data_IF_887907743720
#
_entry.id   IF_887907743720
#
_cell.length_a   1.000
_cell.length_b   1.000
_cell.length_c   1.000
_cell.angle_alpha   90.00
_cell.angle_beta   90.00
_cell.angle_gamma   90.00
#
_symmetry.space_group_name_H-M   'P 1'
#
loop_
_entity.id
_entity.type
_entity.pdbx_description
1 polymer ?
#
# COMPACT_ATOMS: atom_id res chain seq x y z
N UNK A 1 -33.30 3.01 -24.45
CA UNK A 1 -31.93 3.08 -23.86
C UNK A 1 -31.17 2.57 -23.12
N UNK A 2 -30.76 1.15 -23.24
CA UNK A 2 -30.21 0.26 -22.18
C UNK A 2 -28.91 0.76 -22.15
N UNK A 3 -28.55 0.71 -19.91
CA UNK A 3 -27.03 0.68 -19.21
C UNK A 3 -26.87 -0.35 -19.17
N UNK A 4 -25.71 -1.11 -19.65
CA UNK A 4 -25.31 -2.27 -19.89
C UNK A 4 -24.60 -1.65 -18.38
N UNK A 5 -24.77 -2.41 -17.35
CA UNK A 5 -24.02 -3.02 -16.46
C UNK A 5 -22.71 -3.73 -16.54
N UNK A 6 -21.48 -2.91 -16.30
CA UNK A 6 -20.17 -3.77 -16.44
C UNK A 6 -19.81 -4.00 -15.18
N UNK A 7 -20.07 -5.59 -14.44
CA UNK A 7 -19.86 -6.03 -13.71
C UNK A 7 -18.31 -6.06 -13.69
N UNK A 8 -17.31 -5.62 -13.53
CA UNK A 8 -15.95 -5.76 -13.15
C UNK A 8 -15.61 -7.20 -12.57
N UNK A 9 -15.45 -8.63 -12.94
CA UNK A 9 -15.28 -9.48 -12.36
C UNK A 9 -13.70 -9.37 -11.67
N UNK A 10 -13.85 -9.26 -10.24
CA UNK A 10 -12.26 -9.11 -9.76
C UNK A 10 -11.97 -10.71 -10.13
N UNK A 11 -11.43 -10.87 -11.12
CA UNK A 11 -10.66 -12.09 -11.06
C UNK A 11 -9.30 -12.29 -10.38
N UNK A 12 -9.66 -13.46 -9.27
CA UNK A 12 -8.32 -14.51 -8.95
C UNK A 12 -7.10 -13.76 -9.16
N UNK A 13 -6.63 -13.58 -7.82
CA UNK A 13 -4.90 -13.49 -7.41
C UNK A 13 -4.89 -14.94 -7.33
N UNK A 14 -4.76 -15.47 -7.66
CA UNK A 14 -3.60 -17.14 -7.73
C UNK A 14 -2.86 -16.36 -6.75
N UNK A 15 -2.71 -16.92 -5.29
CA UNK A 15 -1.39 -17.11 -4.75
C UNK A 15 -0.98 -18.06 -5.23
N UNK A 16 0.42 -18.21 -6.17
CA UNK A 16 1.29 -19.11 -6.36
C UNK A 16 2.13 -19.60 -4.72
N UNK A 17 1.41 -20.30 -3.97
CA UNK A 17 1.89 -20.97 -2.76
C UNK A 17 3.44 -21.71 -3.17
N UNK A 18 4.31 -20.87 -3.76
CA UNK A 18 5.54 -21.73 -3.45
C UNK A 18 6.24 -21.67 -2.86
N UNK A 19 5.71 -22.85 -1.86
CA UNK A 19 6.28 -22.96 -0.50
C UNK A 19 6.93 -24.71 -1.24
N UNK A 20 7.83 -24.73 -1.61
CA UNK A 20 8.69 -26.16 -2.10
C UNK A 20 9.16 -27.11 -0.80
N UNK A 21 9.13 -28.08 -1.51
CA UNK A 21 8.98 -29.26 -0.89
C UNK A 21 9.84 -29.47 -0.24
N UNK A 22 10.05 -29.93 1.35
CA UNK A 22 10.87 -30.09 2.40
C UNK A 22 12.18 -31.58 1.45
N UNK A 23 13.46 -30.91 2.03
CA UNK A 23 14.42 -31.03 1.97
C UNK A 23 14.82 -33.00 1.82
N UNK A 24 14.85 -32.98 0.75
CA UNK A 24 15.43 -34.40 0.12
C UNK A 24 16.63 -35.32 1.11
N UNK A 25 16.28 -35.78 2.19
CA UNK A 25 17.69 -36.40 3.00
C UNK A 25 18.07 -37.27 2.29
N UNK A 26 19.24 -36.88 1.51
CA UNK A 26 20.36 -37.64 1.09
C UNK A 26 20.93 -38.43 2.18
N UNK A 27 21.03 -39.38 2.93
CA UNK A 27 22.31 -39.86 3.88
C UNK A 27 22.91 -40.53 3.24
N UNK A 28 23.74 -39.48 3.67
CA UNK A 28 25.69 -39.53 3.83
C UNK A 28 25.64 -41.13 3.69
N UNK A 29 25.75 -42.20 3.06
CA UNK A 29 26.12 -43.38 3.42
C UNK A 29 27.50 -43.70 3.61
N UNK A 30 27.90 -43.71 5.19
CA UNK A 30 29.22 -44.07 5.72
C UNK A 30 29.60 -44.99 5.74
N UNK A 31 30.18 -45.89 4.63
CA UNK A 31 31.10 -46.90 4.20
C UNK A 31 31.66 -47.27 4.86
N UNK A 32 31.66 -47.51 6.37
CA UNK A 32 32.78 -48.55 7.30
C UNK A 32 33.01 -49.65 6.91
N UNK A 33 33.76 -49.96 6.18
CA UNK A 33 34.37 -51.30 5.67
C UNK A 33 35.58 -51.80 6.50
N UNK A 34 35.49 -51.99 7.73
CA UNK A 34 35.87 -52.50 9.10
C UNK A 34 36.57 -54.12 8.31
N UNK A 35 36.96 -54.66 6.98
CA UNK A 35 37.68 -55.81 7.00
C UNK A 35 39.13 -55.87 7.76
N UNK A 36 38.92 -57.07 8.89
CA UNK A 36 40.33 -57.48 9.52
C UNK A 36 40.14 -58.70 8.60
N UNK A 37 41.14 -59.48 7.98
CA UNK A 37 41.94 -60.65 8.29
C UNK A 37 42.82 -61.07 7.45
N UNK A 38 43.73 -61.82 8.12
CA UNK A 38 44.86 -62.72 7.74
C UNK A 38 45.99 -61.94 7.85
N UNK A 39 46.49 -62.69 9.11
CA UNK A 39 48.35 -63.07 9.07
C UNK A 39 48.93 -63.29 7.57
N UNK A 40 50.14 -62.58 7.74
CA UNK A 40 50.86 -62.97 6.91
C UNK A 40 52.88 -62.57 6.88
N UNK A 41 53.48 -63.40 7.52
CA UNK A 41 54.90 -63.64 8.25
C UNK A 41 54.99 -64.18 7.12
N UNK A 42 55.96 -62.98 6.23
CA UNK A 42 57.14 -63.49 5.00
C UNK A 42 58.29 -62.69 5.23
N UNK A 43 59.38 -63.50 5.18
CA UNK A 43 60.90 -62.63 4.93
C UNK A 43 60.73 -62.77 4.06
N UNK A 44 61.32 -61.45 3.14
CA UNK A 44 62.14 -61.58 2.13
C UNK A 44 62.90 -60.03 1.70
N UNK A 45 64.36 -59.87 1.84
CA UNK A 45 65.26 -59.21 1.36
C UNK A 45 65.04 -58.39 0.62
N UNK A 46 65.38 -57.46 1.13
CA UNK A 46 66.50 -56.38 0.67
C UNK A 46 66.57 -56.36 -0.85
N UNK A 47 66.13 -55.71 -1.67
CA UNK A 47 66.43 -55.05 -2.92
C UNK A 47 66.43 -53.71 -2.94
N UNK A 48 67.79 -53.27 -3.25
CA UNK A 48 68.05 -51.44 -3.27
C UNK A 48 67.46 -50.76 -4.42
N UNK A 49 66.32 -51.19 -4.96
CA UNK A 49 65.78 -50.39 -6.40
C UNK A 49 64.84 -49.92 -6.32
N UNK A 50 63.49 -50.44 -5.25
CA UNK A 50 62.27 -49.41 -5.07
C UNK A 50 62.33 -48.48 -4.60
N UNK A 51 63.58 -47.76 -3.72
CA UNK A 51 63.64 -46.53 -3.63
C UNK A 51 63.73 -45.56 -4.44
N UNK A 52 63.87 -45.75 -5.46
CA UNK A 52 64.33 -44.87 -6.84
C UNK A 52 62.69 -44.66 -7.58
N UNK A 53 62.25 -45.51 -7.64
CA UNK A 53 60.35 -45.91 -8.26
C UNK A 53 60.10 -44.76 -7.11
N UNK A 54 59.75 -44.93 -5.79
CA UNK A 54 58.88 -44.53 -4.79
C UNK A 54 58.93 -42.62 -4.74
N UNK A 55 60.25 -42.53 -5.02
CA UNK A 55 60.70 -41.05 -5.31
C UNK A 55 60.19 -40.42 -6.39
N UNK A 56 60.66 -41.10 -7.52
CA UNK A 56 59.68 -40.98 -9.34
C UNK A 56 58.03 -40.51 -8.41
N UNK A 57 57.72 -41.44 -7.76
CA UNK A 57 55.92 -41.50 -7.68
C UNK A 57 55.33 -40.30 -6.67
N UNK A 58 56.34 -40.20 -6.25
CA UNK A 58 56.28 -38.83 -5.13
C UNK A 58 55.73 -37.42 -5.53
N UNK A 59 57.67 -37.30 -6.59
CA UNK A 59 57.41 -36.19 -6.96
C UNK A 59 56.31 -35.83 -8.52
N UNK A 60 55.66 -37.08 -9.09
CA UNK A 60 54.87 -37.02 -9.86
C UNK A 60 53.23 -36.59 -9.24
N UNK A 61 53.12 -37.03 -7.97
CA UNK A 61 52.07 -36.58 -7.09
C UNK A 61 51.79 -35.39 -6.77
N UNK A 62 52.99 -34.68 -6.57
CA UNK A 62 53.18 -33.39 -6.25
C UNK A 62 52.72 -32.12 -7.42
N UNK A 63 53.34 -32.52 -8.58
CA UNK A 63 53.09 -31.96 -9.83
C UNK A 63 51.49 -31.86 -9.91
N UNK A 64 51.13 -33.13 -9.96
CA UNK A 64 49.58 -33.40 -10.34
C UNK A 64 48.67 -32.61 -8.77
N UNK A 65 49.57 -32.37 -7.99
CA UNK A 65 48.22 -31.56 -6.41
C UNK A 65 48.32 -30.00 -7.57
N UNK A 66 49.53 -29.68 -7.44
CA UNK A 66 50.23 -28.66 -7.70
C UNK A 66 49.09 -27.67 -9.39
N UNK A 67 48.89 -28.86 -10.13
CA UNK A 67 47.86 -28.59 -11.54
C UNK A 67 46.27 -28.54 -11.02
N UNK A 68 46.20 -29.77 -9.67
CA UNK A 68 44.64 -29.52 -9.59
C UNK A 68 44.52 -27.99 -8.94
N UNK A 69 45.32 -27.69 -8.05
CA UNK A 69 45.60 -26.39 -6.89
C UNK A 69 45.05 -25.09 -8.12
N UNK A 70 45.94 -25.00 -9.10
CA UNK A 70 45.88 -23.75 -10.11
C UNK A 70 44.43 -24.05 -11.03
N UNK A 71 43.85 -25.11 -11.26
CA UNK A 71 43.11 -25.24 -11.95
C UNK A 71 41.86 -25.01 -11.13
N UNK A 72 41.65 -25.10 -9.66
CA UNK A 72 40.45 -25.28 -8.65
C UNK A 72 40.31 -23.18 -8.67
N UNK A 73 41.28 -22.88 -8.36
CA UNK A 73 41.79 -21.13 -8.35
C UNK A 73 41.02 -20.73 -8.98
N UNK A 74 41.64 -20.54 -10.88
CA UNK A 74 41.07 -20.03 -12.02
C UNK A 74 39.08 -20.80 -11.51
N UNK A 75 38.77 -22.02 -11.47
CA UNK A 75 37.23 -21.66 -11.32
C UNK A 75 36.67 -21.50 -10.53
N UNK A 76 37.40 -20.98 -8.85
CA UNK A 76 36.73 -20.10 -8.21
C UNK A 76 36.93 -18.28 -8.48
N UNK A 77 37.83 -18.07 -9.41
CA UNK A 77 38.02 -16.71 -9.88
C UNK A 77 36.39 -16.40 -11.48
N UNK A 78 36.58 -17.64 -11.89
CA UNK A 78 35.47 -17.82 -12.97
C UNK A 78 34.17 -17.44 -12.28
N UNK A 79 33.63 -18.15 -11.26
CA UNK A 79 32.88 -18.15 -10.18
C UNK A 79 32.36 -17.20 -9.43
N UNK A 80 33.29 -16.68 -9.31
CA UNK A 80 33.30 -14.91 -8.47
C UNK A 80 33.24 -13.72 -9.68
N UNK A 81 33.62 -13.96 -10.50
CA UNK A 81 33.36 -13.04 -12.12
C UNK A 81 32.52 -13.25 -12.66
N UNK A 82 31.42 -14.22 -12.89
CA UNK A 82 30.28 -14.83 -12.95
C UNK A 82 29.68 -14.16 -11.97
N UNK A 83 29.65 -14.65 -10.84
CA UNK A 83 28.77 -13.75 -9.60
C UNK A 83 28.95 -12.30 -9.31
N UNK A 84 29.90 -11.91 -9.65
CA UNK A 84 29.92 -9.99 -9.38
C UNK A 84 29.24 -9.42 -10.45
N UNK A 85 29.02 -10.22 -12.46
CA UNK A 85 28.93 -9.78 -13.45
C UNK A 85 27.18 -9.81 -13.19
N UNK A 86 26.97 -11.18 -12.80
CA UNK A 86 25.35 -11.09 -12.28
C UNK A 86 24.86 -10.29 -11.53
N UNK A 87 25.33 -9.87 -10.49
CA UNK A 87 24.92 -8.72 -9.48
C UNK A 87 25.06 -7.34 -9.55
N UNK A 88 26.12 -7.04 -10.40
CA UNK A 88 26.16 -5.47 -10.61
C UNK A 88 25.24 -4.99 -12.17
N UNK A 89 24.41 -6.61 -13.21
CA UNK A 89 23.65 -6.34 -14.14
C UNK A 89 22.25 -6.53 -13.52
N UNK A 90 22.04 -7.12 -11.91
CA UNK A 90 20.47 -7.38 -11.53
C UNK A 90 20.55 -6.17 -11.03
N UNK A 91 21.53 -5.73 -10.01
CA UNK A 91 21.33 -3.97 -9.70
C UNK A 91 21.10 -2.81 -10.32
N UNK A 92 21.85 -2.90 -11.18
CA UNK A 92 21.61 -2.18 -12.37
C UNK A 92 20.13 -2.19 -13.08
N UNK A 93 19.73 -2.95 -13.47
CA UNK A 93 17.87 -3.16 -13.61
C UNK A 93 16.64 -3.16 -12.60
N UNK A 94 17.37 -4.11 -11.81
CA UNK A 94 16.84 -3.25 -10.36
C UNK A 94 15.98 -2.27 -9.97
N UNK A 95 17.32 -1.43 -10.09
CA UNK A 95 17.14 0.38 -9.85
C UNK A 95 16.40 0.98 -10.41
N UNK A 96 16.76 0.34 -12.24
CA UNK A 96 15.93 1.16 -13.32
C UNK A 96 14.69 0.47 -13.17
N UNK A 97 14.19 -0.24 -13.13
CA UNK A 97 12.95 -0.75 -13.11
C UNK A 97 12.03 -0.53 -11.82
N UNK A 98 12.56 0.28 -10.39
CA UNK A 98 12.50 0.98 -9.31
C UNK A 98 12.15 2.39 -9.44
N UNK A 99 12.72 2.94 -10.21
CA UNK A 99 12.60 4.43 -10.72
C UNK A 99 11.61 4.80 -11.62
N UNK A 100 11.65 3.93 -12.62
CA UNK A 100 10.76 3.98 -13.65
C UNK A 100 9.07 3.49 -12.90
N UNK A 101 9.02 2.62 -12.00
CA UNK A 101 7.92 2.29 -11.54
C UNK A 101 7.36 3.69 -10.35
N UNK A 102 8.32 4.14 -9.79
CA UNK A 102 8.64 4.69 -8.77
C UNK A 102 7.86 6.15 -9.41
N UNK A 103 8.85 6.75 -10.46
CA UNK A 103 7.93 7.32 -11.34
C UNK A 103 7.02 7.62 -12.08
N UNK A 104 6.27 6.26 -12.40
CA UNK A 104 4.74 6.16 -12.87
C UNK A 104 3.89 6.46 -12.15
N UNK A 105 3.96 5.54 -10.60
CA UNK A 105 2.87 5.83 -9.50
C UNK A 105 3.07 6.95 -8.80
N UNK A 106 4.27 7.79 -8.98
CA UNK A 106 4.38 9.83 -8.44
C UNK A 106 3.29 10.25 -9.38
N UNK A 107 3.37 10.09 -10.55
CA UNK A 107 2.78 10.74 -11.75
C UNK A 107 1.52 10.52 -11.94
N UNK A 108 1.18 8.96 -11.60
CA UNK A 108 -0.37 8.81 -11.58
C UNK A 108 -0.95 9.46 -10.12
N UNK A 109 -0.40 8.91 -8.90
CA UNK A 109 -0.93 9.75 -8.01
C UNK A 109 -1.21 11.30 -8.21
N UNK A 110 -0.74 11.98 -8.45
CA UNK A 110 -0.36 13.24 -8.42
C UNK A 110 -1.99 13.82 -9.94
N UNK A 111 -1.70 13.26 -10.59
CA UNK A 111 -2.82 13.17 -11.47
C UNK A 111 -4.14 12.96 -11.07
N UNK A 112 -4.63 11.81 -10.04
CA UNK A 112 -5.43 11.40 -9.50
C UNK A 112 -6.01 12.38 -8.41
N UNK A 113 -4.61 12.83 -7.56
CA UNK A 113 -4.95 14.04 -6.67
C UNK A 113 -5.50 15.49 -7.14
N UNK A 114 -4.91 15.32 -7.81
CA UNK A 114 -5.74 16.89 -8.97
C UNK A 114 -6.79 16.99 -9.87
N UNK A 115 -7.03 15.29 -10.32
CA UNK A 115 -8.61 15.43 -10.86
C UNK A 115 -9.58 15.05 -9.50
N UNK A 116 -9.42 15.12 -8.26
CA UNK A 116 -10.02 14.86 -6.68
C UNK A 116 -10.62 16.18 -6.69
N UNK A 117 -9.28 16.79 -6.77
CA UNK A 117 -8.87 18.19 -6.01
C UNK A 117 -10.12 19.07 -7.32
N UNK A 118 -10.06 19.17 -8.44
CA UNK A 118 -10.81 19.79 -9.64
C UNK A 118 -12.26 18.97 -9.22
N UNK A 119 -12.56 18.18 -9.11
CA UNK A 119 -14.25 17.34 -9.00
C UNK A 119 -14.29 18.11 -7.24
N UNK A 120 -13.65 18.43 -6.56
CA UNK A 120 -13.85 18.34 -4.97
C UNK A 120 -14.42 20.26 -5.17
N UNK A 121 -13.69 20.80 -5.69
CA UNK A 121 -13.97 22.87 -6.02
C UNK A 121 -15.32 22.41 -6.62
N UNK A 122 -15.12 21.95 -8.04
CA UNK A 122 -16.37 21.88 -9.01
C UNK A 122 -18.05 21.55 -8.44
N UNK A 123 -18.03 20.93 -7.44
CA UNK A 123 -18.64 19.89 -6.40
C UNK A 123 -19.04 21.26 -5.65
N UNK A 124 -18.36 21.71 -4.87
CA UNK A 124 -18.12 22.87 -3.87
C UNK A 124 -18.64 24.28 -4.77
N UNK A 125 -18.50 24.59 -6.09
CA UNK A 125 -18.90 25.56 -6.72
C UNK A 125 -20.61 25.29 -6.83
N UNK A 126 -20.50 24.15 -7.70
CA UNK A 126 -22.32 23.83 -7.86
C UNK A 126 -23.39 24.40 -6.51
N UNK A 127 -22.58 23.16 -5.77
CA UNK A 127 -23.09 23.98 -3.95
C UNK A 127 -23.62 25.00 -3.85
N UNK A 128 -22.46 25.90 -3.82
CA UNK A 128 -22.42 27.65 -3.51
C UNK A 128 -23.71 27.85 -4.63
N UNK A 129 -23.36 27.74 -6.12
CA UNK A 129 -24.50 28.26 -6.66
C UNK A 129 -25.50 28.12 -6.40
N UNK A 130 -25.86 26.87 -5.80
CA UNK A 130 -26.94 26.15 -5.65
C UNK A 130 -28.14 27.09 -4.24
N UNK A 131 -26.92 26.89 -3.25
CA UNK A 131 -27.32 27.85 -2.52
C UNK A 131 -27.66 29.13 -2.56
N UNK A 132 -26.88 29.93 -3.13
CA UNK A 132 -27.45 31.75 -3.77
C UNK A 132 -28.23 31.60 -4.85
N UNK A 133 -28.81 30.60 -5.54
CA UNK A 133 -30.12 30.56 -6.45
C UNK A 133 -31.11 30.53 -5.22
N UNK A 134 -30.87 29.36 -4.66
CA UNK A 134 -32.39 28.96 -3.71
C UNK A 134 -32.95 30.34 -3.25
N UNK A 135 -31.55 31.27 -2.24
CA UNK A 135 -32.33 32.21 -1.54
C UNK A 135 -32.59 33.40 -2.17
N UNK A 136 -31.84 33.35 -3.25
CA UNK A 136 -32.68 34.60 -4.56
C UNK A 136 -33.76 33.82 -5.26
N UNK A 137 -34.44 32.64 -4.94
CA UNK A 137 -35.96 31.99 -5.57
C UNK A 137 -36.60 32.40 -4.41
N UNK A 138 -36.38 31.98 -3.28
CA UNK A 138 -37.48 32.49 -2.17
C UNK A 138 -36.97 33.85 -1.44
N UNK A 139 -36.61 34.96 -2.22
CA UNK A 139 -36.79 36.27 -1.34
C UNK A 139 -35.87 36.37 -0.27
N UNK A 140 -34.42 35.04 0.47
CA UNK A 140 -34.40 35.21 1.51
C UNK A 140 -33.07 36.36 1.61
N UNK A 141 -32.44 36.92 2.30
CA UNK A 141 -31.17 37.24 2.55
C UNK A 141 -30.00 36.88 3.63
N UNK A 142 -29.04 36.60 3.10
CA UNK A 142 -27.82 36.39 3.86
C UNK A 142 -28.01 37.09 5.15
N UNK A 143 -27.17 36.21 6.46
CA UNK A 143 -27.00 34.83 6.15
C UNK A 143 -28.37 33.96 6.74
N UNK A 144 -29.55 34.42 6.56
CA UNK A 144 -31.26 33.92 6.64
C UNK A 144 -31.87 32.63 6.11
N UNK A 145 -30.41 32.05 5.41
CA UNK A 145 -30.93 31.29 4.00
C UNK A 145 -31.15 29.63 4.35
N UNK A 146 -32.41 29.38 4.05
CA UNK A 146 -33.03 27.80 4.57
C UNK A 146 -32.69 26.90 3.37
N UNK A 147 -31.88 26.17 3.50
CA UNK A 147 -31.48 24.97 2.26
C UNK A 147 -32.09 24.05 2.45
N UNK A 148 -32.97 23.89 1.32
CA UNK A 148 -33.75 23.21 1.00
C UNK A 148 -33.39 21.49 0.41
N UNK A 149 -33.93 20.39 1.14
CA UNK A 149 -33.44 19.17 0.82
C UNK A 149 -31.66 18.79 1.08
N UNK A 150 -31.03 19.55 2.10
CA UNK A 150 -29.93 19.66 2.73
C UNK A 150 -29.01 18.01 2.33
N UNK A 151 -29.50 17.30 3.40
CA UNK A 151 -28.74 16.24 4.04
C UNK A 151 -29.07 15.49 2.20
N UNK A 152 -30.06 15.18 0.97
CA UNK A 152 -29.62 14.91 -0.31
C UNK A 152 -28.75 15.40 -0.52
N UNK A 153 -28.57 16.51 -0.65
CA UNK A 153 -27.38 17.40 -1.28
C UNK A 153 -26.02 17.21 -0.99
N UNK A 154 -26.02 16.86 0.40
CA UNK A 154 -24.48 16.44 1.23
C UNK A 154 -24.43 15.15 0.93
N UNK A 155 -25.21 14.31 0.52
CA UNK A 155 -25.33 12.84 0.55
C UNK A 155 -24.36 13.04 -0.69
N UNK A 156 -25.03 13.48 -1.82
CA UNK A 156 -24.95 13.37 -3.56
C UNK A 156 -23.28 14.60 -3.66
N UNK A 157 -23.29 15.32 -2.75
CA UNK A 157 -22.12 16.18 -2.67
C UNK A 157 -20.67 14.38 -2.27
N UNK A 158 -20.83 13.84 -1.40
CA UNK A 158 -19.99 13.06 -0.79
C UNK A 158 -19.73 11.77 -1.56
N UNK A 159 -20.77 11.52 -2.51
CA UNK A 159 -21.25 10.48 -3.65
C UNK A 159 -19.88 10.70 -4.72
N UNK A 160 -20.12 11.98 -5.27
CA UNK A 160 -19.73 12.72 -6.13
C UNK A 160 -17.82 12.87 -5.79
N UNK A 161 -17.77 13.58 -4.76
CA UNK A 161 -16.07 13.51 -4.41
C UNK A 161 -15.16 11.87 -3.85
N UNK A 162 -16.36 10.92 -4.13
CA UNK A 162 -15.97 9.80 -3.31
C UNK A 162 -14.72 9.85 -2.24
N UNK A 163 -15.32 10.42 -1.34
CA UNK A 163 -14.40 10.72 0.26
C UNK A 163 -15.03 9.71 1.31
N UNK A 164 -15.13 8.58 1.68
CA UNK A 164 -15.30 7.74 2.35
C UNK A 164 -15.50 8.71 3.63
N UNK A 165 -16.57 8.66 4.44
CA UNK A 165 -16.89 10.04 5.62
C UNK A 165 -16.78 11.49 5.42
N UNK A 166 -16.76 11.53 3.98
CA UNK A 166 -16.89 13.20 4.23
C UNK A 166 -17.90 13.88 4.69
N UNK A 167 -17.99 14.57 5.19
CA UNK A 167 -19.08 15.80 5.81
C UNK A 167 -19.01 16.92 5.49
N UNK A 168 -20.07 17.80 5.14
CA UNK A 168 -20.20 18.59 4.53
C UNK A 168 -20.90 19.81 5.88
N UNK A 169 -20.48 21.04 6.12
CA UNK A 169 -20.88 21.69 6.86
C UNK A 169 -21.14 23.01 6.38
N UNK A 170 -22.56 23.82 6.65
CA UNK A 170 -22.67 25.29 5.54
C UNK A 170 -22.82 26.39 7.40
N UNK A 171 -21.96 26.76 7.23
CA UNK A 171 -21.75 27.87 7.84
C UNK A 171 -21.71 29.04 7.81
N UNK A 172 -22.63 29.80 7.64
CA UNK A 172 -23.01 31.19 7.08
C UNK A 172 -21.61 32.06 8.31
N UNK A 173 -21.17 32.95 7.48
CA UNK A 173 -20.66 34.34 8.44
C UNK A 173 -21.70 35.20 8.90
N UNK A 174 -22.24 35.69 10.00
CA UNK A 174 -22.74 36.23 10.54
C UNK A 174 -22.21 37.18 11.63
N UNK A 175 -23.09 38.70 11.45
CA UNK A 175 -22.63 39.61 12.16
C UNK A 175 -22.66 39.14 13.65
N UNK A 176 -22.07 40.07 14.15
CA UNK A 176 -22.46 40.23 15.75
C UNK A 176 -23.48 40.76 16.14
N UNK A 177 -24.12 41.84 15.17
CA UNK A 177 -25.23 42.68 15.88
C UNK A 177 -26.46 41.55 15.31
N UNK A 178 -26.34 40.83 14.05
CA UNK A 178 -27.77 39.76 13.70
C UNK A 178 -27.38 38.20 14.20
N UNK A 179 -26.49 38.26 15.22
CA UNK A 179 -26.30 36.64 16.16
C UNK A 179 -27.34 36.00 16.57
N UNK A 180 -28.00 37.22 17.60
CA UNK A 180 -29.48 36.46 18.03
C UNK A 180 -30.42 36.26 17.53
N UNK A 181 -31.00 37.33 16.38
CA UNK A 181 -31.86 36.95 15.08
C UNK A 181 -31.55 35.59 14.44
N UNK A 182 -30.03 35.30 13.85
CA UNK A 182 -29.62 34.37 13.40
C UNK A 182 -29.64 33.02 14.24
N UNK A 183 -29.06 33.02 15.31
CA UNK A 183 -29.70 32.04 16.64
C UNK A 183 -31.39 31.77 16.50
N UNK A 184 -32.17 32.25 16.75
CA UNK A 184 -33.69 32.62 17.20
C UNK A 184 -33.82 31.86 15.60
N UNK A 185 -33.40 31.90 14.12
CA UNK A 185 -33.85 31.38 12.85
C UNK A 185 -33.49 30.09 12.91
N UNK A 186 -31.77 29.58 13.04
CA UNK A 186 -32.09 28.49 13.33
C UNK A 186 -32.16 27.52 14.12
N UNK A 187 -33.12 27.73 15.08
CA UNK A 187 -33.89 27.18 15.94
C UNK A 187 -34.84 26.88 15.64
N UNK A 188 -35.59 27.95 14.78
CA UNK A 188 -37.21 27.53 14.03
C UNK A 188 -37.25 26.85 13.41
N UNK A 189 -35.85 26.36 11.92
CA UNK A 189 -36.47 25.62 11.49
C UNK A 189 -35.02 24.40 11.46
N UNK A 190 -34.51 24.55 12.61
CA UNK A 190 -33.82 23.38 13.16
C UNK A 190 -34.64 22.19 13.24
N UNK A 191 -35.68 22.28 13.88
CA UNK A 191 -36.87 20.81 13.97
C UNK A 191 -37.04 19.90 12.75
N UNK A 192 -37.30 21.06 11.47
CA UNK A 192 -37.60 20.44 10.38
C UNK A 192 -35.92 19.57 9.39
N UNK A 193 -35.57 20.39 10.13
CA UNK A 193 -34.14 19.57 9.36
C UNK A 193 -33.74 18.26 10.16
N UNK A 194 -33.97 18.26 11.38
CA UNK A 194 -33.58 16.95 12.33
C UNK A 194 -34.54 16.24 11.90
N UNK A 195 -35.28 16.53 11.91
CA UNK A 195 -36.27 15.09 11.77
C UNK A 195 -36.28 14.92 10.00
N UNK A 196 -35.67 15.65 8.88
CA UNK A 196 -35.58 15.20 7.83
C UNK A 196 -34.45 13.80 7.90
N UNK A 197 -33.25 14.65 8.75
CA UNK A 197 -32.08 13.19 8.90
C UNK A 197 -32.40 12.57 9.60
N UNK A 198 -32.96 12.17 10.45
CA UNK A 198 -33.70 11.12 11.27
C UNK A 198 -34.94 10.18 10.42
N UNK A 199 -35.59 10.77 9.01
CA UNK A 199 -35.84 10.25 8.44
C UNK A 199 -35.08 9.59 7.36
N UNK A 200 -33.78 10.15 6.78
CA UNK A 200 -33.16 9.53 5.93
C UNK A 200 -32.01 8.82 6.23
N UNK A 201 -31.51 8.82 7.11
CA UNK A 201 -30.63 7.98 7.75
C UNK A 201 -31.03 6.76 8.84
N UNK A 202 -32.18 7.07 9.23
CA UNK A 202 -32.96 5.71 9.98
C UNK A 202 -32.12 6.02 11.49
N UNK A 203 -31.93 7.19 11.84
CA UNK A 203 -31.60 7.34 13.15
C UNK A 203 -32.54 6.70 14.07
N UNK A 204 -32.13 5.89 15.36
CA UNK A 204 -32.97 5.48 16.54
C UNK A 204 -33.02 6.31 17.66
N UNK A 205 -33.71 7.74 17.08
CA UNK A 205 -33.61 8.77 18.30
C UNK A 205 -34.81 9.95 17.93
N UNK A 206 -35.50 10.78 19.24
CA UNK A 206 -35.92 11.80 18.12
C UNK A 206 -35.43 13.13 18.25
N UNK A 207 -36.24 13.86 17.74
CA UNK A 207 -35.71 15.35 17.13
C UNK A 207 -35.17 15.79 18.03
N UNK A 208 -36.09 15.91 19.64
CA UNK A 208 -35.32 16.51 20.66
C UNK A 208 -33.77 16.26 21.49
N UNK A 209 -33.86 14.95 20.95
CA UNK A 209 -32.47 14.44 21.67
C UNK A 209 -31.01 14.10 20.71
N UNK A 210 -31.56 14.56 19.39
CA UNK A 210 -30.16 14.80 18.23
C UNK A 210 -30.17 16.59 18.55
N UNK A 211 -31.45 17.29 18.55
CA UNK A 211 -31.32 18.44 18.62
C UNK A 211 -30.05 19.08 19.97
N UNK A 212 -30.35 17.95 21.46
CA UNK A 212 -29.77 18.53 22.98
C UNK A 212 -28.10 18.14 21.83
N UNK A 213 -27.76 16.93 21.70
CA UNK A 213 -26.28 16.50 21.14
C UNK A 213 -25.94 17.29 20.20
N UNK A 214 -26.64 17.86 19.31
CA UNK A 214 -26.02 19.16 18.56
C UNK A 214 -25.79 20.42 18.35
N UNK A 215 -27.06 20.95 19.50
CA UNK A 215 -27.12 22.20 19.74
C UNK A 215 -25.40 23.13 20.39
N UNK A 216 -24.51 22.01 21.06
CA UNK A 216 -23.05 22.55 21.49
C UNK A 216 -22.21 22.80 21.15
N UNK A 217 -22.41 22.17 19.55
CA UNK A 217 -21.35 22.83 18.42
C UNK A 217 -21.49 23.71 17.56
N UNK A 218 -22.14 24.68 17.90
CA UNK A 218 -22.01 25.86 17.43
C UNK A 218 -21.06 27.14 17.81
N UNK A 219 -20.01 26.86 18.13
CA UNK A 219 -18.56 27.03 18.35
C UNK A 219 -18.53 28.85 17.55
N UNK A 220 -18.98 29.08 17.78
CA UNK A 220 -18.69 30.86 18.16
C UNK A 220 -17.08 31.37 17.71
N UNK A 221 -16.66 31.52 16.92
CA UNK A 221 -15.87 32.62 16.33
C UNK A 221 -15.91 34.10 16.64
N UNK A 222 -15.50 33.91 17.69
CA UNK A 222 -15.46 35.59 18.47
C UNK A 222 -14.03 36.68 18.40
N UNK A 223 -14.51 37.22 17.33
CA UNK A 223 -13.27 38.18 16.80
C UNK A 223 -12.33 39.37 17.64
N UNK A 224 -12.41 39.15 19.12
CA UNK A 224 -12.01 39.57 20.41
C UNK A 224 -10.85 38.51 20.40
N UNK A 225 -10.79 37.43 20.36
CA UNK A 225 -9.88 36.67 20.98
C UNK A 225 -8.65 35.90 19.77
N UNK A 226 -9.18 36.61 18.73
CA UNK A 226 -8.09 36.48 17.68
C UNK A 226 -6.98 37.43 16.86
#
# INVERSE_FOLDING_TARGET
MNEQYITEDNNSVTEVSANGQTYGNMSVASESGFNSSADGYDNRKKSNSSIQEQDVAKHEQQAVNRSKLVVALFLLLAACASAAGTYLFVEQQERKDFEDQFHSYATEFVAVTRQKTDQLFNALNSFSVSVSSEAKATNQSWPFVTISDYSTKVRLFAELIDVPGATMAFLPVVNGADHVQWATHTMEDARGYFQNAINTEAFDMTVDELMALTTPLVHYYDEENG
#
